data_IF_546089223691
#
_entry.id   IF_546089223691
#
_cell.length_a   1.000
_cell.length_b   1.000
_cell.length_c   1.000
_cell.angle_alpha   90.00
_cell.angle_beta   90.00
_cell.angle_gamma   90.00
#
_symmetry.space_group_name_H-M   'P 1'
#
loop_
_entity.id
_entity.type
_entity.pdbx_description
1 polymer ?
#
# COMPACT_ATOMS: atom_id res chain seq x y z
N UNK A 1 18.77 -72.39 11.65
CA UNK A 1 18.82 -71.13 11.72
C UNK A 1 18.76 -70.03 10.29
N UNK A 2 17.45 -69.29 9.86
CA UNK A 2 17.72 -68.75 9.16
C UNK A 2 16.63 -67.37 9.52
N UNK A 3 17.23 -65.90 9.62
CA UNK A 3 17.01 -64.86 10.34
C UNK A 3 16.47 -63.99 9.06
N UNK A 4 15.24 -63.83 9.09
CA UNK A 4 14.09 -63.31 7.64
C UNK A 4 15.21 -61.89 8.49
N UNK A 5 15.47 -61.03 8.04
CA UNK A 5 15.41 -59.71 8.04
C UNK A 5 13.97 -58.88 7.61
N UNK A 6 13.34 -58.14 8.31
CA UNK A 6 12.33 -57.54 8.60
C UNK A 6 12.39 -56.19 6.87
N UNK A 7 11.28 -56.52 6.64
CA UNK A 7 11.43 -55.30 5.23
C UNK A 7 10.72 -54.00 5.96
N UNK A 8 11.59 -53.05 5.94
CA UNK A 8 11.61 -51.82 6.51
C UNK A 8 10.96 -50.49 5.77
N UNK A 9 10.68 -50.92 4.71
CA UNK A 9 9.74 -50.19 3.47
C UNK A 9 10.82 -49.30 2.82
N UNK A 10 10.12 -48.34 2.35
CA UNK A 10 11.02 -47.77 1.21
C UNK A 10 10.80 -46.26 1.10
N UNK A 11 12.18 -44.99 1.06
CA UNK A 11 11.67 -43.57 1.52
C UNK A 11 12.13 -43.05 -0.18
N UNK A 12 11.07 -42.17 -0.97
CA UNK A 12 11.50 -42.04 -2.15
C UNK A 12 11.57 -40.57 -1.84
N UNK A 13 13.09 -39.79 -2.04
CA UNK A 13 13.19 -38.64 -1.83
C UNK A 13 13.38 -37.94 -2.77
N UNK A 14 12.99 -37.07 -3.38
CA UNK A 14 13.59 -35.71 -4.13
C UNK A 14 13.69 -34.86 -3.65
N UNK A 15 15.27 -34.35 -4.17
CA UNK A 15 16.33 -33.57 -3.53
C UNK A 15 16.88 -32.75 -4.63
N UNK A 16 16.44 -31.58 -4.22
CA UNK A 16 17.16 -30.45 -5.06
C UNK A 16 18.15 -29.19 -4.31
N UNK A 17 18.94 -29.06 -4.94
CA UNK A 17 19.81 -27.95 -4.46
C UNK A 17 20.70 -26.89 -5.43
N UNK A 18 21.18 -25.83 -5.09
CA UNK A 18 21.04 -24.91 -5.86
C UNK A 18 22.05 -24.40 -4.71
N UNK A 19 23.38 -23.85 -5.59
CA UNK A 19 24.09 -23.03 -4.75
C UNK A 19 24.58 -21.86 -5.69
N UNK A 20 24.23 -20.72 -5.18
CA UNK A 20 23.77 -19.01 -5.12
C UNK A 20 25.44 -18.64 -4.90
N UNK A 21 26.08 -17.91 -5.77
CA UNK A 21 27.42 -17.35 -5.38
C UNK A 21 27.09 -15.45 -5.50
N UNK A 22 27.17 -14.32 -4.18
CA UNK A 22 27.64 -13.52 -4.23
C UNK A 22 28.25 -13.14 -4.26
N UNK A 23 29.06 -11.99 -5.31
CA UNK A 23 30.20 -11.35 -5.52
C UNK A 23 30.48 -10.18 -4.50
N UNK A 24 31.85 -9.82 -4.09
CA UNK A 24 31.87 -8.81 -3.69
C UNK A 24 31.00 -7.57 -4.29
N UNK A 25 30.63 -6.45 -3.38
CA UNK A 25 30.20 -5.08 -4.05
C UNK A 25 31.36 -4.79 -5.64
N UNK A 26 32.31 -4.89 -5.13
CA UNK A 26 33.63 -4.23 -6.25
C UNK A 26 32.75 -5.00 -7.53
N UNK A 27 33.00 -6.25 -7.70
CA UNK A 27 32.53 -6.57 -8.94
C UNK A 27 31.33 -6.18 -9.82
N UNK A 28 30.23 -5.10 -8.93
CA UNK A 28 28.66 -4.95 -9.17
C UNK A 28 29.10 -3.19 -10.01
N UNK A 29 30.51 -2.89 -9.17
CA UNK A 29 30.53 -1.02 -9.35
C UNK A 29 29.94 -0.48 -10.95
N UNK A 30 30.59 -1.58 -12.18
CA UNK A 30 30.20 -0.89 -13.42
C UNK A 30 28.65 -0.92 -13.73
N UNK A 31 27.97 -1.80 -13.13
CA UNK A 31 26.11 -2.07 -13.54
C UNK A 31 25.71 -1.08 -12.44
N UNK A 32 26.51 -1.09 -11.50
CA UNK A 32 25.48 -0.42 -10.38
C UNK A 32 25.67 1.72 -10.93
N UNK A 33 26.80 1.81 -10.89
CA UNK A 33 26.68 2.76 -11.61
C UNK A 33 26.10 3.13 -13.05
N UNK A 34 26.01 2.33 -13.22
CA UNK A 34 25.30 2.36 -15.03
C UNK A 34 23.61 2.60 -14.86
N UNK A 35 23.23 1.64 -13.60
CA UNK A 35 21.55 1.53 -13.40
C UNK A 35 21.94 3.65 -12.37
N UNK A 36 22.40 3.82 -11.71
CA UNK A 36 22.72 5.25 -10.92
C UNK A 36 22.51 6.23 -11.41
N UNK A 37 22.95 5.99 -12.97
CA UNK A 37 22.75 7.31 -14.44
C UNK A 37 21.32 7.50 -14.74
N UNK A 38 20.80 6.26 -14.39
CA UNK A 38 19.52 6.67 -15.42
C UNK A 38 18.81 7.78 -14.80
N UNK A 39 18.56 8.00 -13.60
CA UNK A 39 18.24 9.53 -13.69
C UNK A 39 18.65 10.98 -14.51
N UNK A 40 19.62 11.02 -15.23
CA UNK A 40 20.07 12.07 -15.79
C UNK A 40 19.90 11.38 -17.27
N UNK A 41 19.43 10.32 -17.62
CA UNK A 41 19.12 9.84 -19.17
C UNK A 41 17.75 11.13 -19.60
N UNK A 42 17.80 11.47 -20.31
CA UNK A 42 16.71 11.84 -21.68
C UNK A 42 16.77 11.58 -22.62
N UNK A 43 15.70 10.88 -23.19
CA UNK A 43 14.29 10.69 -22.72
C UNK A 43 14.44 9.51 -21.10
N UNK A 44 13.73 9.73 -20.53
CA UNK A 44 13.64 8.81 -18.89
C UNK A 44 13.76 7.07 -19.65
N UNK A 45 12.77 6.81 -21.07
CA UNK A 45 12.83 5.86 -21.19
C UNK A 45 13.69 4.87 -21.57
N UNK A 46 14.80 5.74 -22.35
CA UNK A 46 16.45 5.44 -22.78
C UNK A 46 17.04 4.42 -21.66
N UNK A 47 16.99 5.16 -20.53
CA UNK A 47 17.71 4.87 -19.32
C UNK A 47 17.52 3.26 -19.19
N UNK A 48 18.58 2.72 -18.71
CA UNK A 48 18.86 1.42 -17.96
C UNK A 48 17.57 1.08 -16.80
N UNK A 49 17.54 1.43 -15.68
CA UNK A 49 16.19 1.69 -15.28
C UNK A 49 14.73 1.52 -15.84
N UNK A 50 14.79 2.36 -16.76
CA UNK A 50 13.36 2.02 -17.21
C UNK A 50 13.40 0.78 -18.03
N UNK A 51 14.40 0.42 -19.16
CA UNK A 51 14.42 -0.73 -19.78
C UNK A 51 14.14 -2.06 -19.12
N UNK A 52 14.84 -2.07 -18.09
CA UNK A 52 14.73 -3.44 -17.49
C UNK A 52 13.69 -3.61 -17.11
N UNK A 53 12.66 -2.40 -16.21
CA UNK A 53 11.33 -2.19 -16.15
C UNK A 53 10.36 -2.63 -17.49
N UNK A 54 10.45 -2.54 -18.47
CA UNK A 54 9.88 -3.17 -19.60
C UNK A 54 10.17 -4.27 -20.04
N UNK A 55 11.42 -4.64 -19.97
CA UNK A 55 12.18 -6.06 -20.49
C UNK A 55 11.63 -7.49 -19.29
N UNK A 56 11.38 -7.31 -18.57
CA UNK A 56 11.48 -8.04 -17.23
C UNK A 56 9.84 -8.39 -17.26
N UNK A 57 9.06 -9.36 -17.27
CA UNK A 57 8.04 -10.13 -17.36
C UNK A 57 7.52 -9.28 -15.86
N UNK A 58 7.82 -10.25 -15.14
CA UNK A 58 7.44 -9.35 -13.86
C UNK A 58 8.32 -8.24 -13.10
N UNK A 59 7.54 -7.47 -13.32
CA UNK A 59 7.81 -5.63 -12.97
C UNK A 59 8.21 -5.55 -11.44
N UNK A 60 7.94 -6.29 -10.76
CA UNK A 60 7.93 -6.99 -9.13
C UNK A 60 9.65 -6.89 -8.78
N UNK A 61 9.97 -7.86 -9.52
CA UNK A 61 11.42 -8.58 -9.74
C UNK A 61 12.39 -7.12 -9.97
N UNK A 62 11.70 -6.56 -10.36
CA UNK A 62 13.05 -4.95 -10.78
C UNK A 62 12.88 -4.36 -10.31
N UNK A 63 11.73 -4.07 -9.77
CA UNK A 63 11.45 -2.46 -8.98
C UNK A 63 11.79 -2.98 -7.84
N UNK A 64 11.93 -4.34 -6.99
CA UNK A 64 12.32 -3.98 -5.58
C UNK A 64 13.93 -3.67 -5.39
N UNK A 65 14.36 -4.10 -6.64
CA UNK A 65 16.39 -4.21 -6.10
C UNK A 65 16.30 -2.21 -6.84
N UNK A 66 15.93 -2.13 -7.69
CA UNK A 66 15.86 -0.86 -8.10
C UNK A 66 15.75 0.23 -6.88
N UNK A 67 14.82 0.09 -6.54
CA UNK A 67 14.14 0.90 -5.73
C UNK A 67 15.40 0.99 -4.49
N UNK A 68 15.70 -0.32 -4.29
CA UNK A 68 16.73 -0.43 -2.76
C UNK A 68 17.86 0.20 -3.27
N UNK A 69 18.62 0.24 -4.35
CA UNK A 69 20.03 0.72 -4.96
C UNK A 69 19.37 2.35 -4.74
N UNK A 70 18.62 2.96 -5.54
CA UNK A 70 18.54 4.16 -5.69
C UNK A 70 18.32 4.80 -3.89
N UNK A 71 17.78 4.07 -2.97
CA UNK A 71 17.08 4.65 -1.54
C UNK A 71 18.57 4.59 -0.93
N UNK A 72 19.48 3.44 -0.82
CA UNK A 72 20.86 3.38 -0.65
C UNK A 72 21.63 4.14 -0.94
N UNK A 73 21.25 4.67 -2.91
CA UNK A 73 22.73 5.62 -3.13
C UNK A 73 21.85 8.02 -2.82
N UNK A 74 20.87 7.57 -1.73
CA UNK A 74 20.15 8.97 -2.06
C UNK A 74 19.46 9.24 -3.06
N UNK A 75 19.31 8.53 -3.88
CA UNK A 75 18.39 8.95 -5.84
C UNK A 75 17.34 9.03 -5.66
N UNK A 76 16.43 8.00 -4.78
CA UNK A 76 14.72 7.53 -4.98
C UNK A 76 14.28 8.56 -5.46
N UNK A 77 14.32 10.06 -4.76
CA UNK A 77 13.42 10.97 -4.87
C UNK A 77 13.67 11.36 -6.39
N UNK A 78 14.73 11.63 -7.05
CA UNK A 78 14.83 12.04 -8.42
C UNK A 78 14.67 10.82 -9.06
N UNK A 79 14.82 9.73 -8.99
CA UNK A 79 14.45 8.72 -9.53
C UNK A 79 12.74 8.30 -9.91
N UNK A 80 12.34 8.53 -8.75
CA UNK A 80 11.09 8.01 -9.14
C UNK A 80 10.12 9.50 -9.15
N UNK A 81 10.72 10.71 -9.24
CA UNK A 81 10.16 11.34 -9.93
C UNK A 81 10.31 12.20 -11.42
N UNK A 82 11.43 11.47 -11.64
CA UNK A 82 11.53 11.35 -13.25
C UNK A 82 10.62 10.21 -14.14
N UNK A 83 10.60 9.44 -13.42
CA UNK A 83 9.47 8.07 -13.68
C UNK A 83 7.91 8.56 -13.94
N UNK A 84 7.73 9.36 -12.94
CA UNK A 84 6.65 10.25 -12.78
C UNK A 84 6.40 11.11 -13.72
N UNK A 85 7.02 11.87 -13.73
CA UNK A 85 7.03 13.43 -14.75
C UNK A 85 6.47 12.22 -16.40
N UNK A 86 7.58 11.44 -16.73
CA UNK A 86 6.92 10.81 -17.67
C UNK A 86 5.86 10.10 -17.94
N UNK A 87 5.22 9.81 -16.83
CA UNK A 87 3.96 8.54 -16.46
C UNK A 87 2.96 9.86 -16.61
N UNK A 88 2.99 11.19 -16.39
CA UNK A 88 2.28 11.95 -15.69
C UNK A 88 1.98 13.17 -16.98
N UNK A 89 3.02 12.79 -17.92
CA UNK A 89 3.09 13.81 -19.24
C UNK A 89 1.91 12.78 -20.53
N UNK A 90 1.59 11.68 -20.17
CA UNK A 90 0.58 10.49 -20.84
C UNK A 90 -0.93 10.51 -20.82
N UNK A 91 -0.99 11.04 -19.65
CA UNK A 91 -2.28 11.38 -18.78
C UNK A 91 -2.77 12.36 -19.17
N UNK A 92 -4.18 11.84 -19.66
CA UNK A 92 -5.41 12.54 -20.59
C UNK A 92 -6.23 13.04 -19.55
N UNK A 93 -7.08 11.35 -18.81
CA UNK A 93 -7.98 11.34 -17.80
C UNK A 93 -7.29 11.83 -16.17
N UNK A 94 -7.87 12.67 -15.44
CA UNK A 94 -6.90 13.07 -13.97
C UNK A 94 -7.27 11.51 -13.35
N UNK A 95 -8.53 10.96 -13.48
CA UNK A 95 -9.07 9.92 -12.77
C UNK A 95 -8.61 8.52 -12.78
N UNK A 96 -7.45 8.80 -13.64
CA UNK A 96 -6.20 7.53 -14.15
C UNK A 96 -5.19 7.81 -13.58
N UNK A 97 -4.76 9.12 -13.17
CA UNK A 97 -3.23 9.19 -12.67
C UNK A 97 -3.14 8.63 -11.19
N UNK A 98 -1.93 7.81 -11.54
CA UNK A 98 -1.12 6.88 -11.06
C UNK A 98 -1.62 5.63 -10.43
N UNK A 99 -3.18 5.37 -11.41
CA UNK A 99 -4.34 4.51 -10.51
C UNK A 99 -4.04 3.09 -10.94
N UNK A 100 -3.13 2.51 -12.01
CA UNK A 100 -2.34 1.56 -12.73
C UNK A 100 -1.52 0.99 -11.98
N UNK A 101 -1.22 -0.54 -12.73
CA UNK A 101 -0.10 -1.20 -11.94
C UNK A 101 1.14 -0.84 -13.03
N UNK A 102 1.66 0.15 -12.67
CA UNK A 102 2.51 1.00 -13.52
C UNK A 102 3.99 0.82 -13.20
N UNK A 103 4.62 1.30 -13.39
CA UNK A 103 6.50 0.98 -12.91
C UNK A 103 6.43 2.18 -11.87
N UNK A 104 6.36 2.96 -11.99
CA UNK A 104 5.85 4.26 -11.01
C UNK A 104 5.02 4.56 -9.53
N UNK A 105 4.14 3.60 -9.84
CA UNK A 105 3.27 3.17 -8.95
C UNK A 105 3.73 1.60 -7.60
N UNK A 106 4.46 0.77 -8.34
CA UNK A 106 4.59 -0.34 -7.99
C UNK A 106 6.35 0.57 -7.02
N UNK A 107 7.05 1.05 -7.73
CA UNK A 107 8.28 2.05 -7.02
C UNK A 107 8.04 2.56 -5.85
N UNK A 108 7.00 3.22 -6.06
CA UNK A 108 6.75 4.40 -4.49
C UNK A 108 5.55 3.32 -3.50
N UNK A 109 4.89 1.71 -3.96
CA UNK A 109 4.32 1.26 -3.59
C UNK A 109 5.83 0.61 -2.46
N UNK A 110 6.87 -0.20 -2.95
CA UNK A 110 7.98 -0.77 -2.55
C UNK A 110 8.66 0.23 -1.70
N UNK A 111 9.07 1.41 -1.96
CA UNK A 111 9.44 2.57 -1.07
C UNK A 111 8.93 2.60 0.06
N UNK A 112 7.39 2.94 0.07
CA UNK A 112 6.59 2.69 0.76
C UNK A 112 6.76 1.87 2.10
N UNK A 113 6.79 0.72 1.96
CA UNK A 113 6.82 -0.90 2.30
C UNK A 113 8.25 -0.78 3.12
N UNK A 114 9.35 0.05 2.39
CA UNK A 114 11.12 -0.19 2.75
C UNK A 114 10.97 1.01 3.60
N UNK A 115 10.76 2.25 3.57
CA UNK A 115 10.95 3.67 4.48
C UNK A 115 9.39 3.35 5.71
N UNK A 116 8.51 2.81 5.14
CA UNK A 116 6.92 3.47 5.70
C UNK A 116 6.98 2.60 7.02
N UNK A 117 7.69 1.25 7.48
CA UNK A 117 6.98 -0.05 8.20
C UNK A 117 7.32 0.81 9.61
N UNK A 118 8.12 1.15 10.22
CA UNK A 118 8.36 1.69 11.24
C UNK A 118 6.78 2.32 11.50
N UNK A 119 6.86 3.58 10.93
CA UNK A 119 5.79 4.49 11.00
C UNK A 119 4.22 3.76 10.51
N UNK A 120 4.02 2.68 10.14
CA UNK A 120 2.76 1.99 9.80
C UNK A 120 2.34 1.37 11.10
N UNK A 121 3.61 0.78 11.83
CA UNK A 121 3.24 -0.02 12.87
C UNK A 121 3.28 0.91 14.60
N UNK A 122 3.64 1.95 14.18
CA UNK A 122 3.60 2.89 15.10
C UNK A 122 2.06 3.69 15.38
N UNK A 123 1.68 3.73 13.58
CA UNK A 123 0.47 4.45 13.51
C UNK A 123 -0.94 3.54 13.76
N UNK A 124 -0.61 2.07 13.01
CA UNK A 124 -1.78 1.10 12.90
C UNK A 124 -1.36 0.76 14.05
N UNK A 125 -0.67 -0.03 14.64
CA UNK A 125 -0.24 -1.78 15.57
C UNK A 125 -1.33 -1.22 17.05
N UNK A 126 -1.78 -0.25 17.44
CA UNK A 126 -1.86 -0.09 18.96
C UNK A 126 -3.44 -0.53 18.95
N UNK A 127 -4.26 0.32 17.48
CA UNK A 127 -5.72 0.09 17.58
C UNK A 127 -5.72 -1.54 17.07
N UNK A 128 -4.95 -2.01 16.26
CA UNK A 128 -5.16 -3.73 15.56
C UNK A 128 -5.10 -4.28 16.70
N UNK A 129 -4.29 -3.90 17.44
CA UNK A 129 -3.69 -4.81 18.72
C UNK A 129 -5.39 -4.49 20.12
N UNK A 130 -6.17 -3.72 19.82
CA UNK A 130 -6.94 -3.80 20.44
C UNK A 130 -8.13 -4.59 19.89
N UNK A 131 -8.57 -4.04 18.75
CA UNK A 131 -9.35 -5.30 17.96
C UNK A 131 -9.39 -7.04 18.19
N UNK A 132 -7.68 -7.17 18.05
CA UNK A 132 -7.46 -8.46 17.96
C UNK A 132 -7.90 -8.92 19.34
N UNK A 133 -7.87 -8.31 20.46
CA UNK A 133 -8.22 -8.37 22.05
C UNK A 133 -9.37 -8.77 22.24
N UNK A 134 -10.03 -7.31 21.84
CA UNK A 134 -11.54 -7.15 22.04
C UNK A 134 -12.75 -8.47 21.12
N UNK A 135 -12.09 -8.47 19.61
CA UNK A 135 -13.10 -9.14 18.96
C UNK A 135 -14.44 -8.98 18.46
N UNK A 136 -14.70 -7.43 19.09
CA UNK A 136 -15.76 -7.25 19.04
C UNK A 136 -16.58 -7.26 17.38
N UNK A 137 -17.90 -7.87 17.62
CA UNK A 137 -18.98 -7.99 15.98
C UNK A 137 -18.98 -6.82 15.41
N UNK A 138 -18.54 -6.43 14.17
CA UNK A 138 -19.09 -5.16 13.36
C UNK A 138 -19.45 -5.08 11.90
N UNK A 139 -20.06 -6.66 12.21
CA UNK A 139 -21.08 -6.70 10.83
C UNK A 139 -22.33 -5.86 10.71
N UNK A 140 -22.56 -4.72 9.84
CA UNK A 140 -23.64 -3.68 9.37
C UNK A 140 -24.72 -4.35 8.34
N UNK A 141 -24.28 -5.43 7.68
CA UNK A 141 -24.73 -5.87 6.31
C UNK A 141 -26.02 -6.29 6.60
N UNK A 142 -27.17 -5.99 6.49
CA UNK A 142 -28.27 -6.93 7.51
C UNK A 142 -28.88 -8.41 6.96
N UNK A 143 -28.10 -8.17 5.63
CA UNK A 143 -28.05 -9.98 4.68
C UNK A 143 -27.44 -11.04 5.58
N UNK A 144 -25.81 -10.70 6.15
CA UNK A 144 -25.26 -11.32 7.23
C UNK A 144 -24.71 -11.35 8.70
N UNK A 145 -26.04 -10.55 8.74
CA UNK A 145 -26.50 -10.46 10.76
C UNK A 145 -26.68 -11.74 10.72
N UNK A 146 -25.96 -12.52 11.77
CA UNK A 146 -26.32 -13.74 12.69
C UNK A 146 -28.12 -13.49 13.23
N UNK A 147 -28.25 -14.94 13.87
CA UNK A 147 -29.52 -14.55 14.25
C UNK A 147 -29.42 -14.20 16.08
N UNK A 148 -29.90 -13.01 16.35
CA UNK A 148 -29.25 -12.52 17.52
C UNK A 148 -28.10 -11.59 17.87
N UNK A 149 -27.72 -11.07 16.24
CA UNK A 149 -27.28 -10.01 16.33
C UNK A 149 -27.34 -8.53 16.16
N UNK A 150 -27.16 -7.83 16.94
CA UNK A 150 -28.52 -6.43 16.92
C UNK A 150 -26.89 -5.52 16.27
N UNK A 151 -27.57 -5.23 15.30
CA UNK A 151 -26.79 -4.30 13.95
C UNK A 151 -26.59 -2.98 14.51
N UNK A 152 -27.26 -2.08 15.86
CA UNK A 152 -27.07 -1.33 16.15
C UNK A 152 -25.76 -1.16 17.14
N UNK A 153 -25.70 -2.49 17.95
CA UNK A 153 -24.64 -2.56 18.80
C UNK A 153 -23.21 -2.53 18.05
N UNK A 154 -23.79 -3.49 16.69
CA UNK A 154 -22.31 -3.74 15.63
C UNK A 154 -22.11 -2.34 15.09
N UNK A 155 -22.77 -1.71 14.92
CA UNK A 155 -22.59 -0.32 14.22
C UNK A 155 -22.01 0.51 15.05
N UNK A 156 -22.07 0.56 16.75
CA UNK A 156 -21.57 1.40 17.27
C UNK A 156 -20.01 1.27 17.28
N UNK A 157 -19.91 -0.85 17.53
CA UNK A 157 -18.48 -1.33 17.63
C UNK A 157 -17.91 -0.53 16.54
N UNK A 158 -18.18 -0.71 15.09
CA UNK A 158 -17.71 0.07 13.92
C UNK A 158 -16.87 1.08 14.35
N UNK A 159 -18.15 2.25 14.60
CA UNK A 159 -17.67 3.75 14.75
C UNK A 159 -16.89 3.92 15.59
N UNK A 160 -17.04 3.15 16.72
CA UNK A 160 -15.58 3.21 17.65
C UNK A 160 -13.87 3.31 17.25
N UNK A 161 -13.99 2.03 16.69
CA UNK A 161 -12.52 1.41 15.69
C UNK A 161 -12.49 2.40 14.67
N UNK A 162 -13.11 2.83 13.81
CA UNK A 162 -13.30 4.09 12.67
C UNK A 162 -12.45 5.10 13.50
N UNK A 163 -13.21 5.66 14.18
CA UNK A 163 -12.65 7.03 15.11
C UNK A 163 -11.52 6.83 15.95
N UNK A 164 -11.00 6.00 16.09
CA UNK A 164 -9.66 5.46 16.60
C UNK A 164 -8.34 5.30 15.53
N UNK A 165 -9.41 4.57 14.51
CA UNK A 165 -7.66 4.31 13.13
C UNK A 165 -7.76 5.70 12.82
N UNK A 166 -9.14 6.50 12.46
CA UNK A 166 -8.90 7.81 11.37
C UNK A 166 -8.41 8.63 12.66
N UNK A 167 -8.19 8.67 14.05
CA UNK A 167 -7.43 9.29 14.69
C UNK A 167 -6.09 9.34 14.59
N UNK A 168 -5.97 7.93 14.58
CA UNK A 168 -4.51 7.62 14.96
C UNK A 168 -3.55 7.69 13.42
N UNK A 169 -4.35 7.69 12.43
CA UNK A 169 -3.49 8.25 11.03
C UNK A 169 -3.60 9.38 11.03
N UNK A 170 -4.30 10.41 11.68
CA UNK A 170 -4.43 12.21 11.08
C UNK A 170 -3.46 12.26 12.46
N UNK A 171 -3.54 11.99 13.63
CA UNK A 171 -1.98 12.82 14.47
C UNK A 171 -0.67 11.82 13.60
N UNK A 172 -1.02 10.96 13.33
CA UNK A 172 0.65 10.59 13.03
C UNK A 172 1.01 11.41 11.81
N UNK A 173 0.67 12.26 10.93
CA UNK A 173 1.21 12.82 10.11
C UNK A 173 2.79 13.63 9.87
N UNK A 174 2.80 14.37 11.42
CA UNK A 174 4.34 15.07 11.54
C UNK A 174 5.26 13.91 11.73
N UNK A 175 4.75 12.65 11.86
CA UNK A 175 5.75 11.30 11.62
C UNK A 175 6.46 10.45 10.69
N UNK A 176 5.60 11.27 9.66
CA UNK A 176 5.66 10.49 8.24
C UNK A 176 7.42 10.35 7.53
N UNK A 177 7.79 9.61 7.54
CA UNK A 177 9.39 9.41 6.81
C UNK A 177 9.66 10.38 5.64
N UNK A 178 10.37 11.46 5.64
CA UNK A 178 10.72 12.57 5.02
C UNK A 178 11.22 12.02 4.15
N UNK A 179 11.73 10.82 3.36
CA UNK A 179 11.81 10.21 1.98
C UNK A 179 10.16 10.27 1.39
N UNK A 180 9.39 10.12 2.50
CA UNK A 180 8.14 9.91 1.62
C UNK A 180 7.25 11.16 1.38
N UNK A 181 7.84 11.76 2.29
CA UNK A 181 7.20 13.38 2.43
C UNK A 181 7.84 14.14 0.75
N UNK A 182 8.80 13.92 0.82
CA UNK A 182 9.35 14.30 -0.68
C UNK A 182 9.04 13.71 -2.01
N UNK A 183 9.02 12.50 -2.18
CA UNK A 183 8.12 12.11 -2.95
C UNK A 183 6.62 12.47 -3.20
N UNK A 184 5.57 12.94 -1.99
CA UNK A 184 4.60 13.48 -2.22
C UNK A 184 4.18 14.82 -2.29
N UNK A 185 5.26 15.37 -2.54
CA UNK A 185 5.40 17.11 -2.58
C UNK A 185 5.94 16.85 -4.02
N UNK A 186 6.70 16.06 -4.64
CA UNK A 186 7.07 15.93 -5.99
C UNK A 186 6.03 15.47 -7.00
N UNK A 187 5.45 14.57 -6.34
CA UNK A 187 4.16 14.13 -7.13
C UNK A 187 2.59 15.37 -7.28
N UNK A 188 2.78 15.81 -6.06
CA UNK A 188 2.05 17.15 -5.89
C UNK A 188 2.42 17.83 -6.71
N UNK A 189 3.30 18.25 -6.69
CA UNK A 189 4.35 19.88 -7.74
C UNK A 189 3.70 19.24 -9.85
N UNK A 190 4.09 17.67 -9.76
CA UNK A 190 3.73 17.30 -10.84
C UNK A 190 2.50 17.53 -11.17
N UNK A 191 1.46 17.03 -10.32
CA UNK A 191 -0.01 17.59 -10.39
C UNK A 191 -0.59 19.38 -11.04
N UNK A 192 0.22 19.63 -10.17
CA UNK A 192 0.05 21.19 -10.25
C UNK A 192 0.32 21.81 -11.89
N UNK A 193 1.55 20.78 -12.13
CA UNK A 193 1.95 21.46 -13.06
C UNK A 193 1.15 20.97 -14.51
N UNK A 194 1.19 19.55 -14.65
CA UNK A 194 -0.03 19.64 -15.83
C UNK A 194 -1.60 19.20 -15.55
N UNK A 195 -1.61 19.68 -14.56
CA UNK A 195 -3.31 19.87 -14.46
C UNK A 195 -3.59 20.56 -13.66
N UNK A 196 -2.99 22.37 -13.70
CA UNK A 196 -3.58 23.32 -13.55
C UNK A 196 -4.69 23.92 -12.69
N UNK A 197 -5.80 23.81 -13.49
CA UNK A 197 -7.09 23.83 -13.42
C UNK A 197 -7.93 22.85 -12.28
N UNK A 198 -7.20 21.92 -12.17
CA UNK A 198 -7.90 20.81 -11.38
C UNK A 198 -7.41 20.50 -9.98
N UNK A 199 -7.56 21.55 -8.85
CA UNK A 199 -6.78 21.57 -7.77
C UNK A 199 -6.61 20.52 -7.09
N UNK A 200 -8.06 19.83 -7.44
CA UNK A 200 -8.28 18.26 -5.95
C UNK A 200 -7.12 17.73 -6.52
N UNK A 201 -6.77 17.42 -7.89
CA UNK A 201 -6.00 16.47 -8.89
C UNK A 201 -4.53 16.25 -7.63
N UNK A 202 -4.03 17.21 -7.30
CA UNK A 202 -3.02 17.48 -6.59
C UNK A 202 -2.89 16.66 -5.22
N UNK A 203 -4.16 16.77 -4.23
CA UNK A 203 -4.32 16.07 -3.42
C UNK A 203 -4.74 14.65 -3.43
N UNK A 204 -5.96 14.12 -4.37
CA UNK A 204 -6.36 12.74 -4.71
C UNK A 204 -4.74 11.82 -5.57
N UNK A 205 -3.87 12.42 -5.61
CA UNK A 205 -2.72 11.74 -6.17
C UNK A 205 -2.11 11.28 -4.96
N UNK A 206 -2.04 12.21 -4.03
CA UNK A 206 -1.22 11.75 -3.04
C UNK A 206 -2.01 10.64 -1.78
N UNK A 207 -3.68 11.17 -1.76
CA UNK A 207 -4.44 10.08 -0.92
C UNK A 207 -4.31 8.71 -1.64
N UNK A 208 -4.51 8.62 -3.03
CA UNK A 208 -4.36 7.31 -3.73
C UNK A 208 -3.09 6.36 -3.17
N UNK A 209 -2.10 7.43 -3.01
CA UNK A 209 -0.83 6.52 -2.14
C UNK A 209 -0.55 6.14 -0.92
N UNK A 210 -1.28 7.50 -0.07
CA UNK A 210 -1.13 7.23 1.46
C UNK A 210 -2.39 6.15 2.27
N UNK A 211 -3.70 6.47 1.42
CA UNK A 211 -4.59 5.83 1.71
C UNK A 211 -5.11 4.02 0.93
N UNK A 212 -4.81 4.43 -0.18
CA UNK A 212 -5.08 3.09 -0.72
C UNK A 212 -4.28 1.82 -1.29
N UNK A 213 -3.05 2.55 -0.91
CA UNK A 213 -1.72 2.04 -1.44
C UNK A 213 -1.07 1.55 -0.09
N UNK A 214 -1.06 2.16 0.75
CA UNK A 214 -0.04 1.96 2.53
C UNK A 214 -1.44 1.85 3.69
N UNK A 215 -2.17 2.59 3.82
CA UNK A 215 -2.73 2.40 5.20
C UNK A 215 -4.20 1.19 4.83
N UNK A 216 -4.80 1.14 3.99
CA UNK A 216 -5.80 0.53 3.41
C UNK A 216 -5.47 -0.91 3.37
N UNK A 217 -4.68 -1.08 2.64
CA UNK A 217 -3.84 -2.76 2.64
C UNK A 217 -3.58 -3.49 3.35
N UNK A 218 -2.66 -2.26 4.87
CA UNK A 218 -2.13 -2.81 5.83
C UNK A 218 -3.39 -2.73 6.57
N UNK A 219 -4.44 -2.39 6.93
CA UNK A 219 -5.55 -2.52 8.01
C UNK A 219 -5.88 -3.46 7.60
N UNK A 220 -6.43 -4.41 6.38
CA UNK A 220 -6.94 -5.52 5.74
C UNK A 220 -6.06 -6.57 5.78
N UNK A 221 -4.66 -6.54 4.70
CA UNK A 221 -3.81 -7.86 5.31
C UNK A 221 -2.36 -7.33 6.39
N UNK A 222 -2.74 -7.56 7.64
CA UNK A 222 -2.07 -6.80 8.70
C UNK A 222 -0.60 -7.48 8.92
N UNK A 223 -0.96 -9.20 8.36
CA UNK A 223 0.43 -9.80 8.07
C UNK A 223 1.33 -9.20 7.48
N UNK A 224 0.74 -9.02 6.07
CA UNK A 224 1.95 -8.85 5.01
C UNK A 224 2.79 -7.63 5.44
N UNK A 225 1.93 -6.78 6.19
CA UNK A 225 2.83 -5.61 6.82
C UNK A 225 3.68 -5.97 8.37
N UNK A 226 4.04 -6.99 8.44
CA UNK A 226 4.44 -7.01 10.02
C UNK A 226 3.26 -6.43 11.02
N UNK A 227 2.23 -6.28 11.28
CA UNK A 227 1.41 -5.70 12.57
C UNK A 227 1.13 -7.02 13.28
N UNK A 228 0.49 -8.48 12.80
CA UNK A 228 0.45 -9.40 14.07
C UNK A 228 0.89 -10.51 12.84
N UNK A 229 1.22 -11.63 13.98
CA UNK A 229 1.29 -12.56 13.95
C UNK A 229 0.72 -13.66 14.42
N UNK A 230 -0.81 -13.29 14.83
CA UNK A 230 -1.35 -14.18 15.51
C UNK A 230 -2.77 -14.42 13.83
N UNK A 231 -3.28 -15.35 14.28
CA UNK A 231 -4.26 -16.26 13.33
C UNK A 231 -5.80 -15.37 12.80
N UNK A 232 -5.87 -14.57 12.52
CA UNK A 232 -7.20 -14.12 12.05
C UNK A 232 -8.56 -14.53 11.62
N UNK A 233 -9.59 -14.56 12.79
CA UNK A 233 -10.72 -15.87 12.55
C UNK A 233 -11.71 -14.49 11.78
N UNK A 234 -12.71 -15.56 11.12
CA UNK A 234 -13.30 -15.02 9.99
C UNK A 234 -14.17 -13.55 10.57
N UNK A 235 -14.71 -13.13 12.05
CA UNK A 235 -15.18 -12.21 11.66
C UNK A 235 -14.35 -10.87 11.91
N UNK A 236 -13.37 -11.44 12.73
CA UNK A 236 -12.41 -10.50 12.37
C UNK A 236 -11.70 -9.49 11.22
N UNK A 237 -11.92 -10.92 10.64
CA UNK A 237 -11.17 -10.41 9.22
C UNK A 237 -12.48 -9.20 8.29
N UNK A 238 -13.65 -10.09 8.93
CA UNK A 238 -14.78 -8.69 8.19
C UNK A 238 -14.79 -7.37 8.90
N UNK A 239 -14.22 -7.75 10.03
CA UNK A 239 -14.03 -5.98 10.55
C UNK A 239 -13.06 -5.24 10.12
N UNK A 240 -11.92 -6.22 10.10
CA UNK A 240 -10.76 -4.99 9.38
C UNK A 240 -11.27 -4.86 7.52
N UNK A 241 -12.05 -5.89 7.04
CA UNK A 241 -12.64 -5.34 6.03
C UNK A 241 -13.45 -4.03 5.64
N UNK A 242 -14.12 -4.43 6.61
CA UNK A 242 -15.08 -2.68 7.04
C UNK A 242 -14.59 -1.60 7.28
N UNK A 243 -13.40 -1.78 8.22
CA UNK A 243 -12.19 -0.41 8.57
C UNK A 243 -11.66 -0.33 7.00
N UNK A 244 -10.79 -1.02 6.48
CA UNK A 244 -9.73 -0.87 5.46
C UNK A 244 -10.76 0.08 4.17
N UNK A 245 -12.43 -0.26 3.70
CA UNK A 245 -13.32 -0.32 3.17
C UNK A 245 -13.52 1.27 3.46
N UNK A 246 -13.93 1.52 5.03
CA UNK A 246 -14.00 2.98 5.27
C UNK A 246 -12.91 3.97 5.04
N UNK A 247 -11.65 3.82 5.75
CA UNK A 247 -10.40 4.58 5.18
C UNK A 247 -10.03 4.59 3.74
N UNK A 248 -10.36 3.91 3.33
CA UNK A 248 -10.39 3.82 1.63
C UNK A 248 -11.08 5.16 0.69
N UNK A 249 -12.58 4.74 1.66
CA UNK A 249 -13.18 5.76 0.99
C UNK A 249 -13.30 7.03 1.38
N UNK A 250 -12.81 6.72 2.37
CA UNK A 250 -12.29 8.69 3.16
C UNK A 250 -11.02 9.07 2.35
N UNK A 251 -10.15 8.29 1.96
CA UNK A 251 -9.13 9.15 0.80
C UNK A 251 -9.71 9.59 -0.40
N UNK A 252 -10.97 8.36 -1.13
CA UNK A 252 -11.25 8.84 -1.99
C UNK A 252 -12.44 10.09 -2.15
N UNK A 253 -12.67 11.05 -1.63
CA UNK A 253 -13.39 11.80 -1.30
C UNK A 253 -12.37 13.11 -1.45
N UNK A 254 -11.43 13.33 -1.25
CA UNK A 254 -10.12 14.05 -1.57
C UNK A 254 -10.28 13.89 -3.17
N UNK A 255 -10.73 12.84 -3.82
CA UNK A 255 -10.77 12.71 -5.76
C UNK A 255 -12.12 12.82 -5.73
N UNK A 256 -13.28 13.15 -5.24
CA UNK A 256 -14.46 13.06 -5.77
C UNK A 256 -15.31 14.32 -6.14
N UNK A 257 -15.04 15.12 -7.16
CA UNK A 257 -15.73 16.28 -7.68
C UNK A 257 -17.41 16.45 -7.59
N UNK A 258 -18.06 14.89 -6.64
CA UNK A 258 -19.20 15.15 -7.04
C UNK A 258 -19.25 15.04 -5.31
N UNK A 259 -20.28 15.66 -4.60
CA UNK A 259 -20.78 15.17 -3.33
C UNK A 259 -21.94 14.21 -3.35
N UNK A 260 -22.50 13.33 -4.69
CA UNK A 260 -23.12 12.46 -4.75
C UNK A 260 -21.85 11.13 -4.92
N UNK A 261 -21.64 10.53 -3.56
CA UNK A 261 -21.26 9.55 -3.70
C UNK A 261 -21.93 8.16 -4.00
N UNK A 262 -22.27 7.82 -5.34
CA UNK A 262 -22.97 6.21 -5.66
C UNK A 262 -22.41 5.69 -4.68
N UNK A 263 -23.03 5.34 -3.43
CA UNK A 263 -22.71 4.17 -2.38
C UNK A 263 -22.91 3.19 -2.59
N UNK A 264 -21.61 2.55 -3.37
CA UNK A 264 -22.25 0.97 -3.90
C UNK A 264 -22.85 0.05 -2.78
N UNK A 265 -22.58 0.38 -1.80
CA UNK A 265 -22.94 -0.32 -0.86
C UNK A 265 -23.75 0.42 0.50
N UNK A 266 -24.92 0.48 0.30
CA UNK A 266 -25.88 1.53 1.04
C UNK A 266 -25.53 1.66 2.33
N UNK A 267 -25.37 0.53 3.25
CA UNK A 267 -25.11 0.07 4.37
C UNK A 267 -24.16 0.54 4.76
N UNK A 268 -23.45 1.06 4.14
CA UNK A 268 -21.84 1.41 5.19
C UNK A 268 -22.42 3.43 4.68
N UNK A 269 -23.31 3.82 4.18
CA UNK A 269 -24.05 5.03 4.14
C UNK A 269 -23.73 5.63 5.49
N UNK A 270 -24.45 5.17 6.59
CA UNK A 270 -24.21 5.71 7.87
C UNK A 270 -22.70 5.55 8.56
N UNK A 271 -22.03 5.04 8.32
CA UNK A 271 -20.70 5.02 8.86
C UNK A 271 -19.75 6.17 7.89
N UNK A 272 -19.87 6.52 6.67
CA UNK A 272 -19.52 7.49 6.37
C UNK A 272 -20.23 8.83 6.73
N UNK A 273 -21.56 9.28 6.88
CA UNK A 273 -21.54 10.24 7.70
C UNK A 273 -20.91 10.42 8.77
N UNK A 274 -20.50 9.78 9.93
CA UNK A 274 -19.65 9.93 10.76
C UNK A 274 -18.43 10.22 10.79
N UNK A 275 -17.93 9.97 9.65
CA UNK A 275 -16.48 9.94 9.36
C UNK A 275 -16.26 11.82 8.46
N UNK A 276 -17.37 11.72 7.60
CA UNK A 276 -17.31 13.22 7.43
C UNK A 276 -18.45 14.39 7.81
N UNK A 277 -17.99 14.98 8.77
CA UNK A 277 -18.40 16.29 9.33
C UNK A 277 -18.40 17.76 8.53
N UNK A 278 -18.98 18.50 8.10
CA UNK A 278 -19.35 19.85 7.79
C UNK A 278 -17.98 20.49 8.07
N UNK A 279 -17.17 20.61 9.17
CA UNK A 279 -15.87 21.06 9.09
C UNK A 279 -15.04 20.33 8.28
N UNK A 280 -14.79 20.07 7.74
CA UNK A 280 -13.50 18.67 6.78
C UNK A 280 -13.90 19.25 5.25
N UNK A 281 -15.40 20.00 4.78
CA UNK A 281 -15.25 20.08 3.15
C UNK A 281 -15.09 21.54 2.91
N UNK A 282 -14.23 22.40 3.58
CA UNK A 282 -13.62 23.69 3.30
C UNK A 282 -12.32 23.44 2.70
#
# INVERSE_FOLDING_TARGET
GKHQRADLGTLRLNIYYTSDHVFSSQSYDSLRNLILQSTGVEPITSSVAWLLGEVVPQKQDVVQPLTRVFLHHGQVVPFVSAFARHEISKITDTNTIFRGNTLVSKCIDELMKLVGHHYLRSTLKPTLDLIFRERKPCEIDPTKLQQGESREANLTNLKEYISLILKAIINSALNCPPVMCQIFSELKELANTYFPNEREVRYSVISGFVFLRFFAPAILYPKLFDLTTEQIDSSTHRTLTLLSKTVQSVGNLVSSRTSHHNFRESYMREVFGHCVTDKHVE
#
